data_IF_486023421465
#
_entry.id   IF_486023421465
#
_cell.length_a   1.000
_cell.length_b   1.000
_cell.length_c   1.000
_cell.angle_alpha   90.00
_cell.angle_beta   90.00
_cell.angle_gamma   90.00
#
_symmetry.space_group_name_H-M   'P 1'
#
loop_
_entity.id
_entity.type
_entity.pdbx_description
1 polymer ?
#
# COMPACT_ATOMS: atom_id res chain seq x y z
N UNK A 1 -1.23 -15.73 15.75
CA UNK A 1 -2.05 -14.78 14.65
C UNK A 1 -1.16 -13.98 13.89
N UNK A 2 -1.05 -13.91 12.71
CA UNK A 2 -0.21 -13.01 12.24
C UNK A 2 -0.72 -11.90 11.76
N UNK A 3 0.00 -10.97 11.93
CA UNK A 3 -0.05 -9.28 12.09
C UNK A 3 0.46 -8.26 11.22
N UNK A 4 0.40 -8.16 10.22
CA UNK A 4 1.46 -7.22 9.55
C UNK A 4 0.92 -5.47 10.25
N UNK A 5 2.11 -4.85 9.45
CA UNK A 5 2.11 -3.38 9.68
C UNK A 5 2.44 -2.34 8.10
N UNK A 6 1.51 -1.81 8.31
CA UNK A 6 1.34 -1.46 6.76
C UNK A 6 1.86 0.41 7.40
N UNK A 7 2.69 0.24 6.51
CA UNK A 7 3.79 1.92 6.70
C UNK A 7 3.07 2.55 4.52
N UNK A 8 2.21 3.50 4.87
CA UNK A 8 2.15 4.08 3.86
C UNK A 8 2.95 5.45 3.62
N UNK A 9 2.94 5.69 2.57
CA UNK A 9 4.32 6.68 1.86
C UNK A 9 4.13 7.39 1.05
N UNK A 10 4.52 9.09 0.86
CA UNK A 10 4.61 9.49 -0.58
C UNK A 10 6.17 9.12 -0.75
N UNK A 11 6.51 8.74 -1.84
CA UNK A 11 7.95 8.64 -2.57
C UNK A 11 8.04 9.41 -3.76
N UNK A 12 8.52 10.48 -3.24
CA UNK A 12 8.86 11.67 -4.40
C UNK A 12 10.39 11.18 -5.36
N UNK A 13 10.35 10.81 -5.96
CA UNK A 13 11.87 10.97 -6.85
C UNK A 13 13.07 11.68 -6.79
N UNK A 14 13.77 11.96 -5.95
CA UNK A 14 14.74 12.79 -5.85
C UNK A 14 14.95 13.30 -4.21
N UNK A 15 13.78 12.91 -4.06
CA UNK A 15 13.06 14.02 -2.65
C UNK A 15 13.37 12.79 -1.60
N UNK A 16 13.25 13.65 -0.32
CA UNK A 16 12.78 12.81 0.85
C UNK A 16 11.29 11.73 0.58
N UNK A 17 11.15 10.85 1.75
CA UNK A 17 9.95 10.00 1.75
C UNK A 17 9.12 10.86 2.92
N UNK A 18 8.33 10.69 2.79
CA UNK A 18 7.15 11.03 3.75
C UNK A 18 6.16 10.11 4.08
N UNK A 19 6.05 9.82 5.22
CA UNK A 19 5.03 9.12 6.07
C UNK A 19 3.50 9.28 5.79
N UNK A 20 2.65 8.83 5.64
CA UNK A 20 1.24 9.36 5.61
C UNK A 20 0.66 8.94 6.61
N UNK A 21 0.86 7.68 6.38
CA UNK A 21 0.02 6.44 7.60
C UNK A 21 0.45 5.62 8.09
N UNK A 22 0.62 5.43 9.08
CA UNK A 22 0.83 3.42 9.88
C UNK A 22 -0.44 3.17 10.20
N UNK A 23 -0.54 1.71 9.92
CA UNK A 23 -1.44 0.96 10.78
C UNK A 23 -1.56 -0.71 10.55
N UNK A 24 -2.25 -1.14 11.32
CA UNK A 24 -2.48 -2.61 11.15
C UNK A 24 -3.51 -3.34 10.53
N UNK A 25 -4.20 -2.06 10.23
CA UNK A 25 -5.77 -2.38 9.59
C UNK A 25 -5.30 -2.18 7.98
N UNK A 26 -4.97 -4.36 7.56
CA UNK A 26 -4.99 -3.86 6.14
C UNK A 26 -6.52 -2.69 5.42
N UNK A 27 -7.54 -3.25 5.79
CA UNK A 27 -8.56 -2.28 4.72
C UNK A 27 -8.20 -0.92 5.33
N UNK A 28 -7.95 -0.29 6.35
CA UNK A 28 -7.44 1.06 6.17
C UNK A 28 -6.27 1.55 5.61
N UNK A 29 -5.70 0.83 5.27
CA UNK A 29 -4.01 1.04 4.33
C UNK A 29 -4.90 1.41 3.38
N UNK A 30 -5.53 0.37 2.74
CA UNK A 30 -6.32 0.18 1.29
C UNK A 30 -7.23 1.25 1.02
N UNK A 31 -7.80 1.42 2.23
CA UNK A 31 -8.60 3.04 2.03
C UNK A 31 -7.84 4.38 1.54
N UNK A 32 -7.04 4.37 2.40
CA UNK A 32 -5.50 5.18 2.56
C UNK A 32 -5.20 5.29 1.00
N UNK A 33 -4.65 4.44 0.60
CA UNK A 33 -4.14 4.04 -0.61
C UNK A 33 -4.88 4.89 -1.76
N UNK A 34 -6.33 4.33 -2.02
CA UNK A 34 -7.20 4.90 -2.74
C UNK A 34 -7.52 6.16 -3.08
N UNK A 35 -7.81 7.12 -1.58
CA UNK A 35 -8.36 8.13 -1.20
C UNK A 35 -7.62 9.35 -0.93
N UNK A 36 -6.17 8.89 -0.56
CA UNK A 36 -4.98 10.08 -0.71
C UNK A 36 -4.39 9.97 -2.02
N UNK A 37 -4.32 10.65 -2.83
CA UNK A 37 -3.58 11.21 -3.78
C UNK A 37 -1.89 10.61 -3.95
N UNK A 38 -1.62 11.49 -2.37
CA UNK A 38 -0.54 11.05 -2.49
C UNK A 38 0.31 10.00 -1.78
N UNK A 39 -0.53 9.35 -1.83
CA UNK A 39 -0.29 7.33 -0.80
C UNK A 39 -0.02 6.88 -2.21
N UNK A 40 1.32 7.04 -2.48
CA UNK A 40 1.77 6.17 -3.66
C UNK A 40 2.62 4.63 -3.50
N UNK A 41 3.41 4.85 -2.15
CA UNK A 41 4.08 3.30 -2.13
C UNK A 41 3.55 3.18 -0.53
N UNK A 42 3.66 1.76 -0.43
CA UNK A 42 3.17 1.24 0.80
C UNK A 42 4.36 -0.14 1.18
N UNK A 43 5.29 0.07 2.28
CA UNK A 43 5.65 -1.16 3.17
C UNK A 43 5.00 -1.99 4.08
N UNK A 44 5.22 -2.93 4.12
CA UNK A 44 4.57 -3.67 4.70
C UNK A 44 5.76 -4.95 5.68
N UNK A 45 5.46 -4.76 7.11
CA UNK A 45 6.54 -5.16 7.77
C UNK A 45 6.29 -6.43 9.07
N UNK A 46 6.58 -7.22 9.26
CA UNK A 46 5.96 -8.48 10.36
C UNK A 46 7.50 -8.43 11.39
N UNK A 47 7.12 -8.61 12.65
CA UNK A 47 8.73 -8.43 13.31
C UNK A 47 9.94 -8.07 12.78
N UNK A 48 9.74 -6.46 12.68
CA UNK A 48 10.60 -5.65 12.73
C UNK A 48 11.68 -5.88 11.30
N UNK A 49 11.16 -7.12 10.43
CA UNK A 49 11.32 -7.08 9.03
C UNK A 49 10.33 -6.26 8.17
N UNK A 50 10.91 -6.02 6.85
CA UNK A 50 10.48 -5.61 5.80
C UNK A 50 9.76 -6.87 5.13
N UNK A 51 8.57 -7.24 4.70
CA UNK A 51 8.26 -8.34 4.03
C UNK A 51 8.07 -7.60 2.98
N UNK A 52 7.39 -7.00 2.21
CA UNK A 52 7.28 -6.84 1.43
C UNK A 52 6.98 -4.81 1.10
N UNK A 53 7.10 -4.66 -0.40
CA UNK A 53 6.60 -2.88 -0.48
C UNK A 53 6.31 -3.37 -2.02
N UNK A 54 5.06 -2.02 -2.28
CA UNK A 54 4.63 -1.98 -3.59
C UNK A 54 4.33 -0.77 -3.79
N UNK A 55 4.21 -0.09 -4.92
CA UNK A 55 4.49 0.87 -5.54
C UNK A 55 3.02 1.04 -6.02
N UNK A 56 2.60 2.62 -6.09
CA UNK A 56 1.19 2.37 -6.93
C UNK A 56 1.40 3.64 -7.77
N UNK A 57 1.13 3.60 -9.06
CA UNK A 57 1.35 4.61 -9.84
C UNK A 57 -0.31 5.38 -9.92
N UNK A 58 0.07 6.76 -9.62
CA UNK A 58 -1.05 7.75 -9.44
C UNK A 58 -1.01 8.54 -10.67
N UNK A 59 -1.42 7.95 -11.83
CA UNK A 59 -1.97 9.23 -12.66
C UNK A 59 -3.01 9.84 -12.58
N UNK A 60 -2.78 11.32 -12.46
CA UNK A 60 -3.96 12.41 -12.45
C UNK A 60 -4.78 12.45 -14.35
N UNK A 61 -4.66 11.71 -14.89
CA UNK A 61 -4.76 11.47 -16.63
C UNK A 61 -5.78 10.73 -16.11
N UNK A 62 -6.30 10.30 -17.30
CA UNK A 62 -7.44 9.55 -17.95
C UNK A 62 -7.61 7.99 -17.76
N UNK A 63 -6.43 7.86 -17.12
CA UNK A 63 -6.21 6.22 -17.54
C UNK A 63 -5.52 5.61 -16.35
N UNK A 64 -6.80 4.78 -15.78
CA UNK A 64 -6.03 4.57 -13.86
C UNK A 64 -5.89 2.57 -14.57
N UNK A 65 -5.71 2.37 -15.48
CA UNK A 65 -5.41 0.52 -15.59
C UNK A 65 -4.16 0.13 -14.99
N UNK A 66 -2.80 0.98 -14.75
CA UNK A 66 -1.73 0.97 -13.55
C UNK A 66 -2.25 0.95 -12.23
N UNK A 67 -3.04 1.84 -11.85
CA UNK A 67 -3.41 1.89 -10.30
C UNK A 67 -4.07 0.68 -9.98
N UNK A 68 -5.23 0.38 -10.80
CA UNK A 68 -5.53 -1.23 -10.73
C UNK A 68 -4.90 -2.21 -10.37
N UNK A 69 -4.20 -2.47 -11.32
CA UNK A 69 -2.99 -3.41 -11.82
C UNK A 69 -2.12 -3.66 -10.23
N UNK A 70 -1.70 -2.62 -10.09
CA UNK A 70 -0.97 -2.18 -8.56
C UNK A 70 -1.80 -2.53 -7.92
N UNK A 71 -2.54 -2.43 -7.33
CA UNK A 71 -3.86 -2.98 -6.43
C UNK A 71 -4.41 -4.49 -5.98
N UNK A 72 -4.39 -5.12 -7.47
CA UNK A 72 -4.20 -5.99 -8.00
C UNK A 72 -3.61 -6.76 -7.06
N UNK A 73 -2.47 -6.23 -7.62
CA UNK A 73 -0.93 -6.87 -7.04
C UNK A 73 -1.07 -6.92 -5.45
N UNK A 74 -1.15 -6.27 -4.66
CA UNK A 74 -1.16 -5.95 -3.47
C UNK A 74 -2.08 -6.99 -2.83
N UNK A 75 -3.29 -6.61 -3.12
CA UNK A 75 -4.82 -7.24 -2.97
C UNK A 75 -4.43 -8.86 -2.68
N UNK A 76 -3.99 -9.28 -4.19
CA UNK A 76 -3.52 -10.33 -4.46
C UNK A 76 -2.31 -11.53 -3.60
N UNK A 77 -1.55 -10.85 -3.32
CA UNK A 77 -0.34 -10.88 -2.36
C UNK A 77 -0.66 -11.10 -0.79
N UNK A 78 -2.21 -10.29 -0.47
CA UNK A 78 -2.10 -10.35 1.37
C UNK A 78 -3.22 -11.18 1.13
N UNK A 79 -3.62 -11.85 0.06
CA UNK A 79 -4.64 -13.26 0.00
C UNK A 79 -3.89 -14.18 0.38
N UNK A 80 -3.02 -14.15 -0.36
CA UNK A 80 -1.53 -15.66 -0.50
C UNK A 80 -1.05 -15.67 1.24
N UNK A 81 -0.63 -14.44 1.62
CA UNK A 81 0.06 -14.57 3.08
C UNK A 81 -0.93 -14.89 4.43
N UNK A 82 -2.51 -14.85 4.02
CA UNK A 82 -3.49 -14.82 4.89
C UNK A 82 -4.42 -13.98 5.64
N UNK A 83 -3.95 -12.80 4.75
CA UNK A 83 -4.50 -11.62 5.56
C UNK A 83 -6.17 -11.05 4.54
N UNK A 84 -6.72 -11.78 5.62
CA UNK A 84 -8.38 -10.91 4.94
C UNK A 84 -8.45 -9.64 4.88
N UNK A 85 -8.84 -9.34 3.60
CA UNK A 85 -9.63 -8.20 2.88
C UNK A 85 -11.09 -8.12 3.09
N UNK A 86 -11.95 -7.44 3.97
CA UNK A 86 -12.82 -6.88 4.53
C UNK A 86 -13.44 -5.59 3.72
N UNK A 87 -14.29 -5.48 2.76
CA UNK A 87 -15.07 -4.70 2.75
C UNK A 87 -15.98 -3.84 3.07
#
# INVERSE_FOLDING_TARGET
>A
MKRYTYVIMFNVPYDDWEIILVTTNVSIAIDTIKENHRANYIEVWRNERLINSFDFYKDEGINNECFESDMERFISWMKRVGEEYYI
#
